data_IF_994220791824
#
_entry.id   IF_994220791824
#
_cell.length_a   1.000
_cell.length_b   1.000
_cell.length_c   1.000
_cell.angle_alpha   90.00
_cell.angle_beta   90.00
_cell.angle_gamma   90.00
#
_symmetry.space_group_name_H-M   'P 1'
#
loop_
_entity.id
_entity.type
_entity.pdbx_description
1 polymer ?
#
# COMPACT_ATOMS: atom_id res chain seq x y z
N UNK A 1 -0.93 -18.91 0.37
CA UNK A 1 -0.29 -17.46 0.05
C UNK A 1 -1.15 -16.30 0.85
N UNK A 2 -0.03 -15.53 1.48
CA UNK A 2 -0.80 -14.14 1.98
C UNK A 2 -1.09 -13.61 1.42
N UNK A 3 -1.74 -12.71 0.74
CA UNK A 3 -2.65 -11.20 0.00
C UNK A 3 -2.70 -10.46 0.65
N UNK A 4 -1.97 -8.94 0.55
CA UNK A 4 -2.26 -8.16 1.11
C UNK A 4 -3.68 -7.56 -0.06
N UNK A 5 -4.51 -6.98 0.79
CA UNK A 5 -5.29 -5.80 -0.61
C UNK A 5 -5.10 -4.70 0.03
N UNK A 6 -4.97 -3.44 -1.08
CA UNK A 6 -5.00 -2.03 -0.69
C UNK A 6 -6.92 -1.65 -0.77
N UNK A 7 -7.36 -1.26 -0.21
CA UNK A 7 -8.89 -0.05 -0.92
C UNK A 7 -7.80 1.19 -0.62
N UNK A 8 -7.66 1.67 -1.66
CA UNK A 8 -7.52 3.59 -2.35
C UNK A 8 -9.08 4.10 -2.40
N UNK A 9 -10.02 3.37 -2.22
CA UNK A 9 -11.56 4.31 -1.96
C UNK A 9 -11.94 5.10 -1.07
N UNK A 10 -11.81 6.16 -0.91
CA UNK A 10 -12.61 7.42 0.27
C UNK A 10 -13.75 6.67 0.68
N UNK A 11 -14.84 5.91 -0.41
CA UNK A 11 -16.34 5.26 -0.06
C UNK A 11 -15.99 4.21 0.05
N UNK A 12 -16.00 3.66 1.87
CA UNK A 12 -16.15 2.40 1.98
C UNK A 12 -16.89 0.82 2.14
N UNK A 13 -17.93 1.90 1.37
CA UNK A 13 -18.71 0.77 0.82
C UNK A 13 -19.48 1.12 -0.73
N UNK A 14 -18.52 1.49 -1.47
CA UNK A 14 -18.39 2.18 -2.95
C UNK A 14 -18.08 0.72 -3.93
N UNK A 15 -18.36 1.27 -4.78
CA UNK A 15 -18.34 0.18 -6.41
C UNK A 15 -16.39 -0.11 -5.81
N UNK A 16 -16.17 0.19 -5.64
CA UNK A 16 -14.32 -0.25 -5.69
C UNK A 16 -14.11 -1.14 -4.77
N UNK A 17 -14.85 -0.71 -3.57
CA UNK A 17 -14.61 -2.09 -2.66
C UNK A 17 -15.94 -3.06 -3.13
N UNK A 18 -16.51 -2.68 -3.42
CA UNK A 18 -17.60 -4.32 -4.03
C UNK A 18 -16.86 -4.96 -4.58
N UNK A 19 -15.81 -4.69 -5.69
CA UNK A 19 -15.44 -5.43 -6.74
C UNK A 19 -13.86 -6.23 -5.89
N UNK A 20 -13.59 -5.12 -5.08
CA UNK A 20 -12.14 -5.72 -3.86
C UNK A 20 -13.21 -6.87 -3.49
N UNK A 21 -14.25 -6.91 -2.57
CA UNK A 21 -14.87 -8.03 -2.06
C UNK A 21 -14.89 -9.22 -2.36
N UNK A 22 -15.52 -8.74 -3.93
CA UNK A 22 -15.98 -9.95 -4.96
C UNK A 22 -14.53 -10.67 -5.29
N UNK A 23 -13.42 -10.12 -5.22
CA UNK A 23 -12.15 -11.24 -5.86
C UNK A 23 -11.67 -11.40 -4.11
N UNK A 24 -11.57 -10.94 -3.48
CA UNK A 24 -11.24 -11.43 -2.04
C UNK A 24 -12.30 -12.77 -1.42
N UNK A 25 -13.51 -13.03 -2.10
CA UNK A 25 -14.09 -14.17 -1.81
C UNK A 25 -13.83 -15.56 -2.45
N UNK A 26 -13.42 -14.76 -3.21
CA UNK A 26 -12.86 -16.09 -4.51
C UNK A 26 -12.14 -16.40 -3.79
N UNK A 27 -10.72 -15.39 -3.49
CA UNK A 27 -9.26 -16.04 -3.14
C UNK A 27 -9.15 -16.38 -1.59
N UNK A 28 -10.17 -15.90 -0.65
CA UNK A 28 -10.09 -16.41 0.80
C UNK A 28 -10.17 -17.96 0.66
N UNK A 29 -10.60 -18.50 0.21
CA UNK A 29 -11.01 -20.18 0.23
C UNK A 29 -9.67 -20.78 0.25
N UNK A 30 -8.57 -20.43 -0.67
CA UNK A 30 -6.81 -21.27 -0.10
C UNK A 30 -5.95 -20.31 -0.16
N UNK A 31 -6.17 -19.04 0.31
CA UNK A 31 -4.99 -17.93 0.76
C UNK A 31 -5.47 -17.20 1.98
N UNK A 32 -4.56 -17.14 2.55
CA UNK A 32 -4.77 -15.88 3.88
C UNK A 32 -5.19 -14.69 3.05
N UNK A 33 -5.99 -13.61 3.03
CA UNK A 33 -6.31 -12.53 2.90
C UNK A 33 -6.36 -11.71 3.66
N UNK A 34 -5.90 -10.05 3.70
CA UNK A 34 -5.82 -9.01 4.52
C UNK A 34 -6.21 -7.73 4.00
N UNK A 35 -7.32 -6.73 4.32
CA UNK A 35 -7.61 -6.08 3.91
C UNK A 35 -7.08 -4.67 4.80
N UNK A 36 -6.53 -3.86 3.81
CA UNK A 36 -6.32 -2.26 4.84
C UNK A 36 -7.14 -1.44 4.07
N UNK A 37 -7.99 -0.73 4.24
CA UNK A 37 -8.37 0.66 4.10
C UNK A 37 -7.74 1.88 3.98
N UNK A 38 -7.04 2.70 3.26
CA UNK A 38 -5.83 3.83 2.86
C UNK A 38 -6.07 4.63 4.00
N UNK A 39 -7.59 4.98 4.04
CA UNK A 39 -8.18 6.21 4.32
C UNK A 39 -8.34 6.07 5.86
N UNK A 40 -8.04 4.88 6.30
CA UNK A 40 -8.49 4.88 7.95
C UNK A 40 -7.15 4.81 8.83
N UNK A 41 -5.87 5.05 7.79
CA UNK A 41 -4.59 5.12 8.23
C UNK A 41 -3.94 6.61 8.04
N UNK A 42 -3.32 7.39 9.25
CA UNK A 42 -2.40 8.61 8.63
C UNK A 42 -1.41 7.93 7.41
N UNK A 43 -1.19 8.60 6.32
CA UNK A 43 -0.18 8.49 5.83
C UNK A 43 -0.35 9.60 4.84
N UNK A 44 0.96 10.43 4.92
CA UNK A 44 1.76 11.22 4.07
C UNK A 44 2.22 11.35 3.26
N UNK A 45 2.20 12.20 2.37
CA UNK A 45 3.14 11.56 1.38
C UNK A 45 4.63 11.91 1.07
N UNK A 46 5.29 11.50 0.12
CA UNK A 46 6.90 11.47 0.13
C UNK A 46 7.25 12.85 0.47
N UNK A 47 8.35 13.24 1.05
CA UNK A 47 9.28 14.55 1.33
C UNK A 47 10.39 14.49 0.19
N UNK A 48 10.36 13.79 -0.31
CA UNK A 48 11.73 13.46 -0.97
C UNK A 48 12.92 13.87 -0.53
N UNK A 49 13.31 13.62 0.70
CA UNK A 49 14.56 13.68 1.47
C UNK A 49 15.34 13.02 1.47
N UNK A 50 15.01 11.68 0.81
CA UNK A 50 15.88 10.28 0.46
C UNK A 50 16.14 10.05 1.97
N UNK A 51 15.83 10.09 3.49
CA UNK A 51 16.37 9.63 4.23
C UNK A 51 15.82 8.12 4.59
N UNK A 52 15.03 7.73 3.57
CA UNK A 52 14.38 6.04 4.01
C UNK A 52 15.97 5.16 3.30
N UNK A 53 16.70 5.56 2.65
CA UNK A 53 17.89 5.02 2.01
C UNK A 53 18.88 5.13 3.15
N UNK A 54 18.78 5.70 4.10
CA UNK A 54 20.11 5.36 4.63
C UNK A 54 20.09 4.19 5.62
N UNK A 55 18.56 3.15 5.83
CA UNK A 55 18.19 2.04 5.88
C UNK A 55 18.21 1.42 4.87
N UNK A 56 19.66 -0.05 4.97
CA UNK A 56 19.52 -0.52 3.53
C UNK A 56 18.79 -2.23 3.72
N UNK A 57 18.47 -2.25 4.95
CA UNK A 57 17.71 -3.83 5.27
C UNK A 57 16.27 -3.78 5.63
N UNK A 58 15.59 -2.95 5.91
CA UNK A 58 14.33 -2.37 6.30
C UNK A 58 13.66 -1.07 5.52
N UNK A 59 12.28 -1.01 6.03
CA UNK A 59 12.33 0.69 5.32
C UNK A 59 12.45 1.42 6.26
N UNK A 60 12.80 2.71 5.98
CA UNK A 60 12.92 3.88 7.06
C UNK A 60 12.11 5.05 6.22
N UNK A 61 11.38 5.95 7.14
CA UNK A 61 11.20 6.84 6.98
C UNK A 61 11.60 7.93 8.25
N UNK A 62 11.55 9.05 8.00
CA UNK A 62 11.55 10.33 9.35
C UNK A 62 10.11 10.51 9.47
N UNK A 63 9.05 10.51 8.57
CA UNK A 63 7.55 11.03 8.77
C UNK A 63 6.69 9.65 10.15
N UNK A 64 6.47 10.03 11.27
CA UNK A 64 6.10 9.38 12.22
C UNK A 64 4.37 9.09 11.90
N UNK A 65 3.98 8.25 11.19
CA UNK A 65 2.59 8.02 10.37
C UNK A 65 2.86 6.62 10.34
N UNK A 66 1.77 5.94 9.72
CA UNK A 66 1.09 4.92 9.86
C UNK A 66 2.04 3.44 8.53
N UNK A 67 2.61 4.76 7.44
CA UNK A 67 3.10 3.66 6.59
C UNK A 67 4.10 2.76 6.63
N UNK A 68 4.99 3.09 7.61
CA UNK A 68 5.87 2.09 8.02
C UNK A 68 5.13 0.40 8.52
N UNK A 69 4.19 0.69 9.14
CA UNK A 69 3.59 -0.36 9.75
C UNK A 69 3.08 -1.12 7.90
N UNK A 70 2.06 -0.35 7.33
CA UNK A 70 1.69 -0.67 6.14
C UNK A 70 2.73 -1.17 5.41
N UNK A 71 4.18 -1.31 5.55
CA UNK A 71 5.03 -1.42 4.11
C UNK A 71 5.79 -2.85 5.07
N UNK A 72 5.48 -2.87 6.50
CA UNK A 72 5.99 -3.93 6.93
C UNK A 72 5.08 -5.48 7.08
N UNK A 73 3.67 -5.05 6.47
CA UNK A 73 2.82 -6.25 5.84
C UNK A 73 2.81 -6.30 4.23
N UNK A 74 3.42 -5.30 3.77
CA UNK A 74 3.74 -5.44 2.56
C UNK A 74 4.69 -6.57 2.04
N UNK A 75 5.53 -6.33 3.10
CA UNK A 75 7.09 -7.25 3.40
C UNK A 75 6.48 -8.59 3.07
N UNK A 76 5.51 -8.66 4.11
CA UNK A 76 5.35 -10.26 4.39
C UNK A 76 4.33 -10.75 3.50
N UNK A 77 4.06 -9.71 2.72
CA UNK A 77 2.94 -10.42 1.56
C UNK A 77 3.48 -11.18 0.74
N UNK A 78 2.74 -12.15 -0.05
CA UNK A 78 3.66 -12.90 -1.05
C UNK A 78 2.63 -12.29 -2.29
N UNK A 79 1.51 -11.52 -1.71
CA UNK A 79 1.10 -10.67 -3.57
C UNK A 79 0.42 -9.39 -2.71
N UNK A 80 0.44 -7.91 -3.54
CA UNK A 80 -0.38 -7.10 -2.90
C UNK A 80 -1.32 -7.04 -3.75
N UNK A 81 -2.64 -6.51 -3.80
CA UNK A 81 -3.66 -5.78 -4.91
C UNK A 81 -3.99 -4.30 -4.34
N UNK A 82 -3.65 -3.64 -5.37
CA UNK A 82 -4.09 -2.03 -5.02
C UNK A 82 -5.46 -2.17 -5.85
N UNK A 83 -6.21 -1.74 -5.51
CA UNK A 83 -8.01 -1.66 -5.31
C UNK A 83 -7.97 0.06 -4.86
N UNK A 84 -8.36 1.05 -6.68
CA UNK A 84 -8.90 2.62 -6.39
C UNK A 84 -9.67 2.66 -7.71
N UNK A 85 -10.06 3.77 -7.39
CA UNK A 85 -11.04 4.25 -7.95
C UNK A 85 -10.41 5.04 -8.85
N UNK A 86 -10.53 5.25 -10.16
CA UNK A 86 -9.83 5.96 -11.51
C UNK A 86 -10.37 7.61 -10.91
N UNK A 87 -9.97 8.35 -10.26
CA UNK A 87 -9.67 9.96 -10.55
C UNK A 87 -8.71 10.36 -11.27
N UNK A 88 -8.85 11.57 -12.06
CA UNK A 88 -8.94 12.01 -12.85
C UNK A 88 -7.37 11.53 -13.95
N UNK A 89 -7.84 10.37 -14.48
CA UNK A 89 -6.84 9.51 -14.86
C UNK A 89 -6.00 8.94 -13.85
N UNK A 90 -5.99 8.43 -12.77
CA UNK A 90 -4.81 8.04 -12.06
C UNK A 90 -5.82 7.34 -10.39
N UNK A 91 -4.67 6.97 -10.03
CA UNK A 91 -5.33 6.26 -8.29
C UNK A 91 -5.66 7.40 -7.73
N UNK A 92 -6.41 7.20 -6.87
CA UNK A 92 -6.92 7.98 -5.70
C UNK A 92 -6.12 9.25 -4.96
N UNK A 93 -5.97 10.08 -4.68
CA UNK A 93 -5.08 10.88 -3.59
C UNK A 93 -5.20 10.30 -2.68
N UNK A 94 -5.94 8.95 -1.53
CA UNK A 94 -5.80 8.70 -0.79
C UNK A 94 -5.01 7.37 -0.55
N UNK A 95 -4.65 6.80 -1.84
CA UNK A 95 -3.66 5.61 -1.94
C UNK A 95 -2.18 6.14 -2.54
N UNK A 96 -2.30 7.09 -2.66
CA UNK A 96 -0.97 7.43 -3.90
C UNK A 96 0.23 7.91 -2.44
N UNK A 97 -0.22 8.42 -1.67
CA UNK A 97 1.07 8.98 -0.36
C UNK A 97 1.54 7.33 -0.27
N UNK A 98 0.64 6.62 0.04
CA UNK A 98 1.43 5.34 0.61
C UNK A 98 2.28 4.56 -1.18
N UNK A 99 1.91 4.98 -2.35
CA UNK A 99 2.59 4.87 -3.40
C UNK A 99 3.78 5.52 -3.51
N UNK A 100 3.55 6.65 -3.47
CA UNK A 100 5.02 7.39 -4.04
C UNK A 100 6.07 7.14 -2.50
N UNK A 101 5.54 6.36 -1.63
CA UNK A 101 6.47 6.43 -0.20
C UNK A 101 7.17 4.54 -0.84
N UNK A 102 7.21 4.19 -1.65
CA UNK A 102 7.64 3.05 -1.84
C UNK A 102 9.22 3.00 -2.32
N UNK A 103 9.64 4.28 -2.27
CA UNK A 103 10.98 4.57 -2.45
C UNK A 103 11.58 3.74 -1.15
N UNK A 104 11.38 3.58 -0.13
CA UNK A 104 11.55 2.77 1.48
C UNK A 104 11.51 1.83 0.73
N UNK A 105 10.95 0.92 -0.17
CA UNK A 105 10.72 -0.50 -0.44
C UNK A 105 12.24 -0.73 -1.43
N UNK A 106 12.63 0.00 -2.13
CA UNK A 106 13.94 -0.26 -3.00
C UNK A 106 15.09 -0.20 -2.67
N UNK A 107 15.43 -1.26 -2.76
CA UNK A 107 17.53 -1.05 -2.39
C UNK A 107 17.99 -1.13 -3.58
N UNK A 108 19.52 -1.05 -3.12
CA UNK A 108 20.58 -1.24 -5.10
C UNK A 108 19.90 -0.60 -6.05
N UNK A 109 19.26 1.03 -6.01
CA UNK A 109 18.85 1.52 -6.28
C UNK A 109 20.08 1.82 -7.39
N UNK A 110 20.73 1.76 -8.21
CA UNK A 110 21.92 2.72 -9.45
C UNK A 110 23.24 1.65 -9.04
N UNK A 111 22.97 0.43 -8.69
CA UNK A 111 23.81 -1.05 -8.31
C UNK A 111 23.85 -1.47 -9.55
N UNK A 112 25.00 -1.75 -10.50
CA UNK A 112 24.79 -2.10 -11.54
C UNK A 112 24.60 -3.72 -11.90
#
# INVERSE_FOLDING_TARGET
>A
MKILTLLGSPKISGNTATVLSMFEENVKTEHEVERIHITQHKVGGCLGCMKCQAKKDAPGCVQKDDALTIFDKMIHADAIVYASPLYCWSFSSQIKPLIDRHVCLVSGYGTP
#
